data_IF_883497617648
#
_entry.id   IF_883497617648
#
_cell.length_a   1.000
_cell.length_b   1.000
_cell.length_c   1.000
_cell.angle_alpha   90.00
_cell.angle_beta   90.00
_cell.angle_gamma   90.00
#
_symmetry.space_group_name_H-M   'P 1'
#
loop_
_entity.id
_entity.type
_entity.pdbx_description
1 polymer ?
#
# COMPACT_ATOMS: atom_id res chain seq x y z
N UNK A 1 6.74 -0.36 23.05
CA UNK A 1 6.38 -1.40 22.46
C UNK A 1 7.07 -2.89 22.11
N UNK A 2 6.75 -3.90 22.28
CA UNK A 2 7.82 -5.08 21.91
C UNK A 2 8.52 -5.41 20.89
N UNK A 3 9.46 -5.46 21.18
CA UNK A 3 10.37 -5.51 19.86
C UNK A 3 9.96 -6.79 19.06
N UNK A 4 9.78 -6.70 17.53
CA UNK A 4 9.19 -7.81 16.88
C UNK A 4 10.48 -8.25 16.13
N UNK A 5 10.57 -9.05 16.21
CA UNK A 5 11.65 -10.15 15.52
C UNK A 5 11.21 -10.08 13.92
N UNK A 6 10.02 -9.65 13.09
CA UNK A 6 9.60 -9.40 11.93
C UNK A 6 10.23 -8.37 11.33
N UNK A 7 10.59 -8.16 10.25
CA UNK A 7 11.36 -6.78 9.83
C UNK A 7 9.86 -6.20 9.23
N UNK A 8 9.67 -4.48 9.64
CA UNK A 8 9.32 -3.69 8.97
C UNK A 8 9.39 -3.33 7.14
N UNK A 9 8.79 -3.83 6.04
CA UNK A 9 9.80 -3.47 4.94
C UNK A 9 8.42 -3.17 3.91
N UNK A 10 8.54 -2.26 3.61
CA UNK A 10 7.50 -1.23 2.70
C UNK A 10 7.48 -1.34 1.49
N UNK A 11 6.50 -2.57 0.48
CA UNK A 11 6.43 -2.83 -0.78
C UNK A 11 6.49 -1.46 -1.80
N UNK A 12 6.28 -0.40 -1.99
CA UNK A 12 6.40 0.52 -2.48
C UNK A 12 8.04 1.43 -1.74
N UNK A 13 8.88 1.92 -2.27
CA UNK A 13 9.79 2.60 -2.11
C UNK A 13 9.46 4.10 -1.85
N UNK A 14 10.10 5.27 -0.96
CA UNK A 14 9.99 6.34 -1.57
C UNK A 14 10.29 6.79 -2.75
N UNK A 15 9.96 7.74 -3.80
CA UNK A 15 10.44 8.42 -4.42
C UNK A 15 9.91 7.43 -6.11
N UNK A 16 9.44 5.76 -5.54
CA UNK A 16 8.55 4.88 -6.48
C UNK A 16 7.27 5.82 -7.31
N UNK A 17 7.41 5.77 -8.73
CA UNK A 17 5.78 6.02 -9.12
C UNK A 17 4.77 5.15 -8.78
N UNK A 18 3.60 5.51 -8.12
CA UNK A 18 2.61 4.49 -8.07
C UNK A 18 1.83 4.86 -9.00
N UNK A 19 0.74 4.06 -9.46
CA UNK A 19 -0.55 4.07 -10.02
C UNK A 19 -1.75 3.53 -9.19
N UNK A 20 -2.77 4.13 -8.69
CA UNK A 20 -4.46 4.35 -7.90
C UNK A 20 -5.08 4.63 -8.96
N UNK A 21 -6.45 4.21 -8.37
CA UNK A 21 -8.18 5.05 -8.42
C UNK A 21 -8.48 5.86 -7.41
N UNK A 22 -8.49 7.54 -8.31
CA UNK A 22 -9.09 8.12 -6.73
C UNK A 22 -9.99 8.96 -7.54
N UNK A 23 -11.45 9.49 -7.19
CA UNK A 23 -12.34 9.97 -7.32
C UNK A 23 -12.73 9.13 -8.40
N UNK A 24 -13.00 7.87 -8.76
CA UNK A 24 -13.13 7.21 -10.04
C UNK A 24 -12.39 7.17 -11.55
N UNK A 25 -11.10 8.12 -11.25
CA UNK A 25 -10.36 8.35 -12.26
C UNK A 25 -8.50 7.71 -11.96
N UNK A 26 -8.02 7.18 -12.70
CA UNK A 26 -6.98 6.51 -12.72
C UNK A 26 -6.31 7.70 -12.46
N UNK A 27 -5.02 7.87 -11.11
CA UNK A 27 -3.95 8.60 -11.18
C UNK A 27 -3.14 7.77 -11.06
N UNK A 28 -1.94 8.72 -11.25
CA UNK A 28 -0.27 8.20 -10.75
C UNK A 28 0.07 9.06 -9.67
N UNK A 29 0.97 9.00 -9.04
CA UNK A 29 1.42 10.07 -7.96
C UNK A 29 3.36 9.66 -7.53
N UNK A 30 4.02 10.10 -6.85
CA UNK A 30 5.36 9.79 -6.23
C UNK A 30 5.22 9.45 -5.07
N UNK A 31 5.90 8.23 -4.68
CA UNK A 31 5.72 7.86 -3.02
C UNK A 31 6.41 8.56 -2.39
N UNK A 32 6.27 9.76 -1.62
CA UNK A 32 6.29 10.99 -0.93
C UNK A 32 7.35 9.95 0.48
N UNK A 33 6.06 9.40 1.52
CA UNK A 33 6.78 8.45 2.17
C UNK A 33 6.16 7.10 2.47
N UNK A 34 6.47 6.49 3.29
CA UNK A 34 6.33 5.28 4.05
C UNK A 34 6.25 5.45 5.38
N UNK A 35 5.56 4.02 5.53
CA UNK A 35 5.38 3.95 7.05
C UNK A 35 5.04 2.43 7.10
N UNK A 36 5.33 1.24 7.85
CA UNK A 36 4.82 0.12 8.04
C UNK A 36 5.23 0.05 9.38
N UNK A 37 3.91 -0.92 9.95
CA UNK A 37 3.62 -1.45 10.90
C UNK A 37 3.76 -3.10 11.41
N UNK A 38 4.15 -3.83 12.07
CA UNK A 38 4.16 -5.35 12.29
C UNK A 38 3.39 -5.33 13.37
N UNK A 39 2.27 -5.80 13.58
CA UNK A 39 0.95 -6.21 14.77
C UNK A 39 1.26 -7.80 14.94
N UNK A 40 2.70 -8.12 15.95
CA UNK A 40 2.76 -9.34 16.20
C UNK A 40 2.74 -9.22 17.46
N UNK A 41 1.80 -9.88 17.99
CA UNK A 41 1.38 -9.80 20.06
C UNK A 41 2.39 -11.08 20.38
N UNK A 42 2.41 -11.74 19.25
CA UNK A 42 2.86 -13.38 19.89
C UNK A 42 4.57 -13.41 19.95
N UNK A 43 4.45 -12.45 18.66
CA UNK A 43 6.33 -12.59 18.40
C UNK A 43 6.58 -13.99 17.82
N UNK A 44 5.97 -14.50 17.36
CA UNK A 44 5.85 -15.95 16.48
C UNK A 44 6.20 -15.66 15.14
N UNK A 45 6.37 -14.45 14.20
CA UNK A 45 6.44 -13.87 13.08
C UNK A 45 5.36 -14.31 12.66
N UNK A 46 3.95 -14.61 12.90
CA UNK A 46 2.83 -14.73 12.14
C UNK A 46 2.07 -13.03 11.88
N UNK A 47 2.73 -12.12 12.31
CA UNK A 47 2.32 -11.18 12.62
C UNK A 47 1.70 -10.19 11.56
N UNK A 48 0.62 -9.42 11.24
CA UNK A 48 0.10 -9.13 10.07
C UNK A 48 1.11 -7.89 10.17
N UNK A 49 1.67 -7.24 8.52
CA UNK A 49 2.38 -6.16 8.57
C UNK A 49 0.89 -5.02 7.45
N UNK A 50 1.39 -4.06 7.89
CA UNK A 50 0.58 -2.93 7.58
C UNK A 50 1.42 -1.92 6.80
N UNK A 51 1.00 -1.69 5.76
CA UNK A 51 2.25 -0.69 5.38
C UNK A 51 0.93 0.47 4.47
N UNK A 52 1.30 1.64 4.49
CA UNK A 52 0.73 2.66 4.78
C UNK A 52 1.43 3.92 3.83
N UNK A 53 1.15 4.11 2.96
CA UNK A 53 2.04 5.39 1.67
C UNK A 53 1.52 6.62 1.52
N UNK A 54 2.21 7.34 1.25
CA UNK A 54 1.54 9.13 1.61
C UNK A 54 2.33 9.63 0.16
N UNK A 55 1.43 9.59 -0.95
CA UNK A 55 1.49 10.55 -1.91
C UNK A 55 1.80 11.69 -2.71
N UNK A 56 2.61 12.49 -3.00
CA UNK A 56 2.79 13.77 -3.22
C UNK A 56 1.76 14.30 -3.89
N UNK A 57 1.13 15.18 -3.08
CA UNK A 57 0.17 15.90 -3.93
C UNK A 57 -0.90 15.39 -3.12
N UNK A 58 -1.15 14.43 -2.44
CA UNK A 58 -2.42 13.80 -1.43
C UNK A 58 -2.14 13.76 -0.37
N UNK A 59 -3.24 14.64 0.36
CA UNK A 59 -3.36 14.13 1.89
C UNK A 59 -3.75 13.10 2.69
N UNK A 60 -4.22 12.27 1.52
CA UNK A 60 -5.25 11.10 2.32
C UNK A 60 -3.63 9.72 2.52
N UNK A 61 -3.79 8.95 2.95
CA UNK A 61 -2.98 8.21 3.31
C UNK A 61 -3.28 6.81 2.40
N UNK A 62 -2.17 6.09 1.80
CA UNK A 62 -2.90 4.63 0.81
C UNK A 62 -2.63 3.80 1.37
N UNK A 63 -3.43 2.42 0.94
CA UNK A 63 -2.88 1.22 1.25
C UNK A 63 -2.06 0.53 0.17
N UNK A 64 -1.45 -0.61 0.60
CA UNK A 64 -0.85 -1.54 -0.73
C UNK A 64 -1.69 -1.83 -1.19
N UNK A 65 -2.85 -2.32 -1.20
CA UNK A 65 -4.13 -2.82 -1.69
C UNK A 65 -4.89 -1.83 -2.71
N UNK A 66 -4.46 -0.68 -2.36
CA UNK A 66 -4.81 0.22 -3.51
C UNK A 66 -4.41 0.87 -4.30
N UNK A 67 -2.38 0.45 -4.10
CA UNK A 67 -1.53 0.92 -5.21
C UNK A 67 -1.40 -0.09 -5.84
N UNK A 68 -0.78 0.14 -7.19
CA UNK A 68 -0.17 -0.83 -8.13
C UNK A 68 1.21 -0.32 -8.78
N UNK A 69 1.76 -1.10 -9.21
CA UNK A 69 3.09 -0.42 -9.79
C UNK A 69 3.17 0.19 -11.03
N UNK A 70 2.07 -0.43 -11.86
CA UNK A 70 2.33 -0.40 -13.11
C UNK A 70 1.15 -0.25 -13.84
N UNK A 71 0.64 0.60 -14.97
CA UNK A 71 -0.63 0.90 -15.75
C UNK A 71 -1.38 -0.66 -15.93
N UNK A 72 -0.90 -1.87 -15.90
CA UNK A 72 -1.27 -3.25 -16.14
C UNK A 72 -1.89 -3.24 -15.37
N UNK A 73 -0.65 -3.49 -13.51
CA UNK A 73 -1.53 -3.87 -12.95
C UNK A 73 -2.71 -2.68 -12.28
N UNK A 74 -2.68 -2.03 -12.56
CA UNK A 74 -3.82 -1.01 -12.24
C UNK A 74 -5.61 -1.15 -12.55
N UNK A 75 -5.23 -2.19 -14.23
CA UNK A 75 -6.50 -2.95 -14.70
C UNK A 75 -6.86 -3.38 -14.21
N UNK A 76 -5.94 -4.80 -13.41
CA UNK A 76 -6.08 -5.75 -12.62
C UNK A 76 -6.56 -5.29 -11.58
N UNK A 77 -6.23 -4.22 -10.94
CA UNK A 77 -6.73 -3.87 -9.46
C UNK A 77 -8.04 -3.40 -9.70
N UNK A 78 -8.29 -3.06 -10.82
CA UNK A 78 -9.49 -2.36 -10.96
C UNK A 78 -10.28 -3.38 -11.16
N UNK A 79 -10.01 -4.09 -12.12
CA UNK A 79 -11.13 -5.59 -12.19
C UNK A 79 -10.83 -6.64 -11.18
N UNK A 80 -10.61 -6.74 -9.95
CA UNK A 80 -10.62 -7.40 -8.80
C UNK A 80 -11.50 -6.49 -8.04
N UNK A 81 -11.33 -5.20 -8.09
CA UNK A 81 -12.18 -4.11 -7.07
C UNK A 81 -13.47 -4.38 -7.55
N UNK A 82 -13.88 -4.89 -9.09
CA UNK A 82 -15.09 -4.72 -9.89
C UNK A 82 -15.90 -6.22 -9.10
N UNK A 83 -15.02 -7.54 -9.25
CA UNK A 83 -14.91 -8.84 -9.06
C UNK A 83 -15.78 -9.12 -7.49
N UNK A 84 -14.72 -8.30 -6.41
CA UNK A 84 -15.34 -8.38 -5.12
C UNK A 84 -16.40 -7.32 -4.69
N UNK A 85 -17.29 -6.94 -6.10
CA UNK A 85 -18.51 -6.04 -5.87
C UNK A 85 -19.82 -6.85 -5.36
N UNK A 86 -20.67 -6.88 -3.87
CA UNK A 86 -21.71 -7.84 -4.00
C UNK A 86 -22.52 -7.92 -4.60
#
# INVERSE_FOLDING_TARGET
MPVTNKPSVTTHQVGATVFFIYNNSPKQAVVEQTFSEVQDVNNDNTGEQVDTYYLKGYSEKFYNSQLATSKANLKTLFNNLVDAMP
#
